data_IF_514842200633
#
_entry.id   IF_514842200633
#
_cell.length_a   1.000
_cell.length_b   1.000
_cell.length_c   1.000
_cell.angle_alpha   90.00
_cell.angle_beta   90.00
_cell.angle_gamma   90.00
#
_symmetry.space_group_name_H-M   'P 1'
#
loop_
_entity.id
_entity.type
_entity.pdbx_description
1 polymer ?
#
# COMPACT_ATOMS: atom_id res chain seq x y z
N UNK A 1 -33.16 -58.95 19.12
CA UNK A 1 -32.65 -58.33 17.37
C UNK A 1 -33.36 -57.11 17.58
N UNK A 2 -34.65 -56.74 18.06
CA UNK A 2 -35.17 -55.49 17.96
C UNK A 2 -34.40 -54.59 18.91
N UNK A 3 -34.00 -55.02 20.25
CA UNK A 3 -33.66 -53.99 21.02
C UNK A 3 -32.06 -53.44 20.87
N UNK A 4 -31.22 -54.18 20.14
CA UNK A 4 -30.11 -54.62 19.62
C UNK A 4 -30.15 -53.59 18.23
N UNK A 5 -30.70 -53.75 17.54
CA UNK A 5 -31.32 -51.91 16.24
C UNK A 5 -31.74 -51.01 16.71
N UNK A 6 -32.42 -50.83 17.80
CA UNK A 6 -32.89 -49.47 18.09
C UNK A 6 -31.39 -49.15 19.11
N UNK A 7 -30.40 -49.84 19.47
CA UNK A 7 -28.93 -49.15 20.12
C UNK A 7 -28.32 -48.72 19.21
N UNK A 8 -28.21 -49.47 18.11
CA UNK A 8 -27.17 -49.28 17.21
C UNK A 8 -27.52 -47.73 16.46
N UNK A 9 -29.36 -47.68 16.06
CA UNK A 9 -29.69 -46.23 15.79
C UNK A 9 -29.40 -45.33 16.21
N UNK A 10 -29.49 -45.42 17.85
CA UNK A 10 -29.48 -43.95 18.75
C UNK A 10 -28.04 -44.19 18.86
N UNK A 11 -27.19 -44.95 18.85
CA UNK A 11 -25.69 -44.56 18.53
C UNK A 11 -25.06 -43.91 17.63
N UNK A 12 -25.76 -44.18 16.43
CA UNK A 12 -25.39 -43.25 15.45
C UNK A 12 -26.33 -41.75 15.05
N UNK A 13 -27.26 -41.69 15.78
CA UNK A 13 -27.80 -40.31 15.84
C UNK A 13 -26.89 -39.50 16.67
N UNK A 14 -26.42 -40.38 18.01
CA UNK A 14 -25.41 -39.40 18.58
C UNK A 14 -24.34 -38.86 17.96
N UNK A 15 -23.83 -39.70 16.92
CA UNK A 15 -22.63 -39.35 16.33
C UNK A 15 -22.67 -38.38 15.25
N UNK A 16 -23.76 -38.34 15.11
CA UNK A 16 -24.36 -37.03 13.86
C UNK A 16 -24.54 -35.68 14.37
N UNK A 17 -24.46 -35.39 15.91
CA UNK A 17 -24.88 -34.25 16.27
C UNK A 17 -23.65 -33.38 16.77
N UNK A 18 -22.08 -34.27 16.56
CA UNK A 18 -21.11 -33.87 17.08
C UNK A 18 -19.80 -33.48 15.99
N UNK A 19 -20.80 -32.95 14.40
CA UNK A 19 -20.32 -32.91 13.51
C UNK A 19 -20.45 -31.08 13.19
N UNK A 20 -20.80 -30.06 13.72
CA UNK A 20 -20.86 -29.14 13.39
C UNK A 20 -19.44 -28.12 13.64
N UNK A 21 -19.04 -28.42 14.52
CA UNK A 21 -18.07 -27.40 15.06
C UNK A 21 -17.06 -27.81 13.67
N UNK A 22 -16.70 -29.06 13.29
CA UNK A 22 -15.68 -29.39 11.98
C UNK A 22 -15.91 -28.37 11.19
N UNK A 23 -17.14 -27.83 10.76
CA UNK A 23 -16.97 -26.82 9.39
C UNK A 23 -17.29 -25.33 9.52
N UNK A 24 -17.07 -25.33 10.75
CA UNK A 24 -16.59 -23.71 11.18
C UNK A 24 -15.36 -23.60 11.54
N UNK A 25 -14.18 -23.66 10.42
CA UNK A 25 -13.46 -22.82 10.23
C UNK A 25 -12.77 -21.90 10.12
N UNK A 26 -12.49 -21.16 11.03
CA UNK A 26 -12.11 -19.56 10.93
C UNK A 26 -11.14 -19.53 9.24
N UNK A 27 -11.66 -18.62 8.90
CA UNK A 27 -11.03 -18.28 7.64
C UNK A 27 -9.69 -17.87 7.80
N UNK A 28 -8.71 -18.85 7.29
CA UNK A 28 -7.27 -19.30 7.17
C UNK A 28 -6.86 -18.21 6.72
N UNK A 29 -7.71 -17.28 5.69
CA UNK A 29 -7.06 -15.77 5.17
C UNK A 29 -7.84 -14.86 5.43
N UNK A 30 -6.58 -13.89 5.71
CA UNK A 30 -6.60 -12.33 6.22
C UNK A 30 -7.63 -11.62 5.05
N UNK A 31 -8.68 -11.36 5.67
CA UNK A 31 -9.72 -10.70 4.71
C UNK A 31 -9.68 -9.23 5.43
N UNK A 32 -10.38 -7.68 4.73
CA UNK A 32 -10.70 -7.14 5.68
C UNK A 32 -11.37 -6.80 6.94
N UNK A 33 -12.47 -7.89 6.58
CA UNK A 33 -13.69 -8.15 7.61
C UNK A 33 -12.88 -8.69 8.79
N UNK A 34 -11.75 -9.48 9.10
CA UNK A 34 -11.18 -10.21 10.13
C UNK A 34 -10.06 -9.93 10.40
N UNK A 35 -9.29 -9.00 10.15
CA UNK A 35 -8.21 -8.09 10.13
C UNK A 35 -8.30 -7.16 10.78
N UNK A 36 -9.02 -5.92 10.49
CA UNK A 36 -9.21 -4.44 11.43
C UNK A 36 -9.58 -5.05 12.35
N UNK A 37 -9.29 -5.55 13.63
CA UNK A 37 -9.92 -5.92 14.82
C UNK A 37 -9.10 -4.75 16.72
N UNK A 38 -7.57 -4.79 15.91
CA UNK A 38 -7.13 -3.70 17.22
C UNK A 38 -5.64 -2.78 16.35
N UNK A 39 -5.64 -2.06 17.14
CA UNK A 39 -4.59 -1.06 17.08
C UNK A 39 -3.11 -1.72 16.84
N UNK A 40 -2.33 -2.51 16.83
CA UNK A 40 -2.02 -3.67 16.62
C UNK A 40 -1.68 -3.83 15.24
N UNK A 41 -2.94 -4.76 14.79
CA UNK A 41 -3.06 -4.94 13.06
C UNK A 41 -3.36 -3.90 12.45
N UNK A 42 -3.75 -2.76 12.86
CA UNK A 42 -3.71 -1.62 12.00
C UNK A 42 -2.21 -0.95 12.25
N UNK A 43 -1.48 -0.97 12.81
CA UNK A 43 -0.44 -0.73 13.30
C UNK A 43 0.72 -1.26 11.87
N UNK A 44 0.41 -2.67 12.23
CA UNK A 44 1.16 -4.06 11.30
C UNK A 44 0.40 -3.22 9.65
N UNK A 45 -0.63 -3.32 9.64
CA UNK A 45 -1.35 -3.19 8.08
C UNK A 45 -0.57 -1.46 7.63
N UNK A 46 -0.19 -0.63 8.33
CA UNK A 46 0.26 0.51 8.13
C UNK A 46 1.93 0.66 7.47
N UNK A 47 2.46 -0.40 8.58
CA UNK A 47 3.93 -0.76 8.13
C UNK A 47 3.95 -1.55 6.97
N UNK A 48 2.65 -2.33 6.48
CA UNK A 48 2.55 -3.08 5.09
C UNK A 48 2.68 -2.21 4.28
N UNK A 49 2.25 -1.06 4.23
CA UNK A 49 1.81 0.42 3.38
C UNK A 49 3.44 0.99 3.16
N UNK A 50 4.29 1.25 4.23
CA UNK A 50 5.63 1.57 4.63
C UNK A 50 6.56 0.50 3.24
N UNK A 51 6.24 -0.82 3.71
CA UNK A 51 6.97 -1.97 3.22
C UNK A 51 6.92 -1.48 1.34
N UNK A 52 6.34 -1.09 1.18
CA UNK A 52 6.62 -0.64 -0.69
C UNK A 52 7.62 0.03 -0.69
N UNK A 53 8.29 1.10 0.16
CA UNK A 53 9.46 2.02 -0.17
C UNK A 53 10.94 1.18 0.03
N UNK A 54 10.32 0.05 0.53
CA UNK A 54 12.12 -0.53 1.12
C UNK A 54 11.73 -1.71 -0.23
N UNK A 55 11.03 -1.94 -1.02
CA UNK A 55 11.30 -3.10 -2.32
C UNK A 55 12.38 -2.76 -3.31
N UNK A 56 12.78 -3.73 -3.63
CA UNK A 56 13.79 -3.53 -4.58
C UNK A 56 13.70 -2.62 -6.17
N UNK A 57 12.28 -2.94 -6.21
CA UNK A 57 11.76 -1.94 -7.62
C UNK A 57 11.76 -0.89 -6.93
N UNK A 58 12.14 -0.11 -5.79
CA UNK A 58 11.86 1.12 -5.42
C UNK A 58 12.96 1.74 -5.09
N UNK A 59 13.08 1.96 -3.46
CA UNK A 59 14.04 2.42 -2.87
C UNK A 59 15.12 1.33 -2.36
N UNK A 60 14.55 0.02 -2.19
CA UNK A 60 15.52 -1.13 -2.22
C UNK A 60 16.54 -1.28 -3.30
N UNK A 61 16.88 -0.90 -4.24
CA UNK A 61 17.63 -0.64 -5.43
C UNK A 61 17.77 -0.39 -6.92
N UNK A 62 16.21 -0.71 -7.43
CA UNK A 62 16.24 -0.29 -8.97
C UNK A 62 15.74 1.45 -8.83
N UNK A 63 15.63 1.84 -8.16
CA UNK A 63 15.02 3.34 -8.11
C UNK A 63 16.61 3.90 -8.43
N UNK A 64 17.89 3.31 -8.37
CA UNK A 64 19.17 4.58 -8.97
C UNK A 64 19.20 3.75 -10.41
N UNK A 65 18.25 3.18 -10.89
CA UNK A 65 18.49 3.08 -12.51
C UNK A 65 17.38 4.69 -13.00
N UNK A 66 16.32 4.82 -12.37
CA UNK A 66 15.87 6.27 -12.54
C UNK A 66 16.71 7.50 -12.59
N UNK A 67 17.51 7.38 -11.87
CA UNK A 67 18.28 8.42 -11.67
C UNK A 67 19.73 8.84 -12.09
N UNK A 68 20.15 7.31 -12.25
CA UNK A 68 21.15 7.09 -13.33
C UNK A 68 20.75 7.28 -15.26
N UNK A 69 19.79 7.88 -15.25
CA UNK A 69 19.58 8.32 -16.78
C UNK A 69 19.71 9.76 -17.06
N UNK A 70 20.30 11.05 -16.29
CA UNK A 70 20.78 12.47 -16.46
C UNK A 70 22.05 12.44 -17.53
N UNK A 71 22.14 13.33 -18.11
CA UNK A 71 23.25 13.76 -18.90
C UNK A 71 24.72 13.93 -18.00
N UNK A 72 24.92 13.87 -16.90
CA UNK A 72 25.96 14.35 -16.36
C UNK A 72 26.72 12.26 -15.20
N UNK A 73 25.66 11.67 -15.26
CA UNK A 73 25.92 10.43 -14.59
C UNK A 73 25.07 9.51 -15.66
N UNK A 74 26.35 8.47 -15.66
CA UNK A 74 25.20 6.96 -16.18
C UNK A 74 25.73 5.58 -15.06
N UNK A 75 24.93 4.68 -15.26
CA UNK A 75 25.52 3.61 -14.12
C UNK A 75 26.96 2.77 -14.64
N UNK A 76 27.51 2.53 -13.92
CA UNK A 76 28.98 2.10 -14.37
C UNK A 76 28.86 0.58 -14.40
N UNK A 77 27.76 -0.17 -14.15
CA UNK A 77 27.76 -1.50 -13.88
C UNK A 77 28.29 -2.40 -15.13
N UNK A 78 28.36 -3.30 -14.76
CA UNK A 78 28.64 -4.54 -15.72
C UNK A 78 27.67 -4.56 -16.80
N UNK A 79 26.29 -4.44 -16.78
CA UNK A 79 25.15 -4.39 -17.93
C UNK A 79 24.90 -3.61 -18.44
N UNK A 80 25.71 -2.49 -19.10
CA UNK A 80 25.97 -1.56 -20.26
C UNK A 80 26.73 -2.09 -21.08
N UNK A 81 26.47 -2.80 -22.00
CA UNK A 81 27.00 -3.28 -23.17
C UNK A 81 26.49 -2.00 -24.39
N UNK A 82 26.60 -2.63 -25.93
CA UNK A 82 26.83 -2.53 -26.83
C UNK A 82 25.00 -2.86 -27.29
N UNK A 83 24.52 -3.74 -26.69
CA UNK A 83 23.30 -4.40 -27.01
C UNK A 83 21.95 -4.18 -25.70
N UNK A 84 22.79 -3.31 -24.43
CA UNK A 84 21.98 -2.99 -23.43
C UNK A 84 20.92 -2.50 -23.48
N UNK A 85 19.57 -2.76 -23.38
CA UNK A 85 18.32 -2.18 -23.16
C UNK A 85 17.85 -1.58 -22.07
N UNK A 86 17.11 -0.94 -21.69
CA UNK A 86 16.08 -0.50 -20.46
C UNK A 86 16.78 0.98 -19.70
N UNK A 87 16.17 1.21 -18.40
CA UNK A 87 16.25 2.50 -18.13
C UNK A 87 17.49 3.03 -17.76
N UNK A 88 18.71 1.83 -17.17
CA UNK A 88 20.22 2.27 -17.68
C UNK A 88 21.10 2.72 -18.65
N UNK A 89 20.26 2.66 -19.98
CA UNK A 89 20.54 3.15 -21.52
C UNK A 89 19.77 4.31 -21.97
N UNK A 90 18.78 4.40 -21.38
CA UNK A 90 17.89 5.59 -21.81
C UNK A 90 17.58 5.34 -23.29
N UNK A 91 16.63 4.02 -23.06
CA UNK A 91 16.25 3.09 -24.15
C UNK A 91 15.17 1.94 -23.70
N UNK A 92 14.63 2.66 -22.53
CA UNK A 92 13.41 1.75 -21.62
C UNK A 92 12.28 1.36 -22.92
N UNK A 93 11.97 0.93 -22.83
CA UNK A 93 10.06 0.23 -23.57
C UNK A 93 9.41 0.18 -22.56
N UNK A 94 8.03 0.28 -22.81
CA UNK A 94 6.96 -0.02 -22.23
C UNK A 94 6.98 -1.53 -21.85
N UNK A 95 7.95 -2.59 -22.09
CA UNK A 95 7.92 -3.93 -21.82
C UNK A 95 8.71 -4.12 -21.02
N UNK A 96 9.60 -2.89 -20.41
CA UNK A 96 10.90 -2.91 -19.52
C UNK A 96 10.57 -3.30 -18.22
N UNK A 97 11.00 -4.40 -18.23
CA UNK A 97 10.45 -5.48 -16.49
C UNK A 97 11.14 -3.81 -15.21
N UNK A 98 11.59 -3.81 -15.38
CA UNK A 98 12.03 -2.15 -14.54
C UNK A 98 10.65 -1.74 -14.07
N UNK A 99 10.10 -0.92 -15.08
CA UNK A 99 9.47 0.07 -15.26
C UNK A 99 8.24 -0.65 -14.79
N UNK A 100 7.92 -1.84 -15.46
CA UNK A 100 6.77 -2.45 -15.07
C UNK A 100 6.19 -3.03 -13.74
N UNK A 101 7.76 -3.26 -13.03
CA UNK A 101 7.91 -3.49 -11.46
C UNK A 101 7.58 -2.61 -10.66
N UNK A 102 7.68 -1.53 -10.89
CA UNK A 102 7.47 -0.10 -10.44
C UNK A 102 6.35 0.51 -10.21
N UNK A 103 5.71 0.45 -11.79
CA UNK A 103 4.25 0.82 -11.69
C UNK A 103 3.72 -0.23 -10.52
N UNK A 104 3.76 -1.12 -10.41
CA UNK A 104 3.20 -2.04 -9.96
C UNK A 104 3.33 -2.15 -8.33
N UNK A 105 4.22 -1.61 -8.34
CA UNK A 105 4.94 -1.38 -6.92
C UNK A 105 3.99 -0.47 -5.96
N UNK A 106 3.91 1.27 -6.89
CA UNK A 106 3.10 2.24 -6.50
C UNK A 106 1.63 2.12 -6.96
N UNK A 107 0.91 1.26 -7.36
CA UNK A 107 -0.46 0.81 -7.50
C UNK A 107 -0.59 -0.30 -6.02
N UNK A 108 0.06 -1.02 -5.52
CA UNK A 108 -0.17 -1.97 -4.60
C UNK A 108 0.21 -1.07 -3.63
N UNK A 109 1.11 0.07 -3.01
CA UNK A 109 0.95 0.77 -2.08
C UNK A 109 -0.07 1.63 -2.33
N UNK A 110 -0.60 2.20 -3.45
CA UNK A 110 -2.12 2.84 -3.23
C UNK A 110 -3.18 2.43 -2.86
N UNK A 111 -3.25 1.35 -3.42
CA UNK A 111 -4.15 0.10 -2.90
C UNK A 111 -4.38 -0.47 -1.53
N UNK A 112 -3.21 -0.58 -0.89
CA UNK A 112 -3.10 -0.92 0.58
C UNK A 112 -3.44 0.61 1.12
N UNK A 113 -3.34 1.77 0.72
CA UNK A 113 -3.44 2.81 1.56
C UNK A 113 -4.57 2.85 1.28
N UNK A 114 -5.58 2.83 0.69
CA UNK A 114 -7.11 2.85 0.56
C UNK A 114 -7.42 2.03 1.43
N UNK A 115 -7.00 0.28 0.99
CA UNK A 115 -7.67 -0.29 1.82
C UNK A 115 -7.58 -0.13 3.34
N UNK A 116 -6.87 0.29 4.01
CA UNK A 116 -6.43 0.73 5.49
C UNK A 116 -7.15 1.98 5.65
N UNK A 117 -7.01 3.15 5.17
CA UNK A 117 -8.56 3.80 5.06
C UNK A 117 -9.83 3.97 5.24
N UNK A 118 -10.18 3.07 4.26
CA UNK A 118 -11.29 2.37 4.58
C UNK A 118 -11.83 1.50 5.60
N UNK A 119 -11.10 0.88 6.50
CA UNK A 119 -11.20 0.03 7.47
C UNK A 119 -10.71 0.52 8.48
N UNK A 120 -10.27 1.72 8.75
CA UNK A 120 -9.44 2.10 10.42
C UNK A 120 -10.51 2.62 11.01
N UNK A 121 -11.36 2.74 11.03
CA UNK A 121 -12.63 3.34 11.80
C UNK A 121 -13.65 1.97 11.93
N UNK A 122 -13.18 1.05 11.59
CA UNK A 122 -13.63 -0.32 12.40
C UNK A 122 -12.90 -0.62 13.65
N UNK A 123 -11.87 0.04 13.52
CA UNK A 123 -10.62 -0.45 14.99
C UNK A 123 -10.48 0.44 15.94
N UNK A 124 -11.23 -0.48 17.24
CA UNK A 124 -11.15 0.45 18.24
C UNK A 124 -9.74 0.48 19.79
N UNK A 125 -10.10 0.85 20.83
CA UNK A 125 -8.97 1.23 21.30
C UNK A 125 -7.54 1.44 21.04
N UNK A 126 -7.46 2.43 20.19
CA UNK A 126 -6.58 3.15 19.89
C UNK A 126 -6.11 4.32 21.24
N UNK A 127 -4.90 4.42 21.45
CA UNK A 127 -4.47 6.02 22.12
C UNK A 127 -4.86 7.30 21.77
N UNK A 128 -5.06 7.94 22.71
CA UNK A 128 -5.05 9.64 22.12
C UNK A 128 -4.63 10.25 20.90
N UNK A 129 -4.88 10.22 19.58
CA UNK A 129 -4.03 10.93 18.42
C UNK A 129 -3.32 9.43 17.72
N UNK A 130 -3.23 8.62 18.20
CA UNK A 130 -2.39 7.73 17.50
C UNK A 130 -3.77 7.05 16.48
N UNK A 131 -4.48 7.38 16.25
CA UNK A 131 -5.46 6.89 14.80
C UNK A 131 -5.21 7.70 13.84
N UNK A 132 -5.52 9.09 14.29
CA UNK A 132 -5.27 10.31 13.39
C UNK A 132 -3.73 10.48 13.00
N UNK A 133 -3.19 9.90 13.49
CA UNK A 133 -1.60 9.68 13.03
C UNK A 133 -1.52 8.35 12.00
N UNK A 134 -1.88 7.48 12.41
CA UNK A 134 -1.81 6.36 11.45
C UNK A 134 -2.82 6.73 9.95
N UNK A 135 -3.84 7.56 9.87
CA UNK A 135 -4.66 8.05 8.66
C UNK A 135 -3.40 9.35 8.56
N UNK A 136 -2.93 10.19 8.99
CA UNK A 136 -2.09 11.13 8.43
C UNK A 136 -0.89 10.05 7.95
N UNK A 137 -0.64 9.74 8.37
CA UNK A 137 0.83 8.64 7.74
C UNK A 137 0.20 7.86 6.08
N UNK A 138 -0.88 7.13 6.13
CA UNK A 138 -1.52 6.42 5.10
C UNK A 138 -1.73 7.84 3.96
N UNK A 139 -2.28 9.09 4.13
CA UNK A 139 -3.04 9.97 3.49
C UNK A 139 -1.58 10.22 2.90
N UNK A 140 -0.47 10.14 3.74
CA UNK A 140 0.81 10.36 2.99
C UNK A 140 1.27 10.03 2.20
N UNK A 141 1.62 8.81 2.37
CA UNK A 141 2.06 7.23 1.48
C UNK A 141 1.60 7.17 -0.07
N UNK A 142 -0.21 7.55 0.12
CA UNK A 142 -1.11 7.18 -1.26
C UNK A 142 -0.37 8.60 -1.88
N UNK A 143 -0.26 9.90 -1.35
CA UNK A 143 -0.30 11.26 -2.11
C UNK A 143 1.15 10.87 -2.72
N UNK A 144 2.50 10.17 -1.85
CA UNK A 144 3.68 9.95 -2.37
C UNK A 144 3.82 9.00 -3.93
N UNK A 145 2.56 7.70 -3.24
CA UNK A 145 2.65 6.85 -4.29
C UNK A 145 1.99 7.90 -5.70
N UNK A 146 1.32 8.26 -5.77
CA UNK A 146 0.61 9.06 -6.99
C UNK A 146 1.54 10.21 -7.43
N UNK A 147 2.63 10.72 -6.37
CA UNK A 147 3.58 11.98 -6.83
C UNK A 147 4.42 11.17 -7.79
N UNK A 148 5.35 9.72 -7.23
CA UNK A 148 5.86 9.17 -8.34
C UNK A 148 5.57 8.51 -9.43
N UNK A 149 3.95 8.61 -9.68
CA UNK A 149 3.47 8.29 -10.49
C UNK A 149 3.10 9.41 -12.00
N UNK A 150 2.66 10.25 -11.34
CA UNK A 150 2.62 11.45 -12.20
C UNK A 150 3.69 11.76 -12.86
N UNK A 151 5.16 11.96 -11.97
CA UNK A 151 6.54 12.53 -12.31
C UNK A 151 6.57 11.43 -13.38
N UNK A 152 6.66 9.83 -13.63
CA UNK A 152 7.27 9.30 -14.19
C UNK A 152 6.48 9.12 -15.88
N UNK A 153 4.74 8.82 -15.26
CA UNK A 153 4.56 8.29 -16.72
C UNK A 153 2.89 10.01 -16.91
N UNK A 154 3.08 10.53 -16.36
CA UNK A 154 2.33 12.13 -16.29
C UNK A 154 0.50 11.91 -15.75
N UNK A 155 -0.70 11.38 -17.22
CA UNK A 155 -1.83 11.22 -17.21
C UNK A 155 -1.62 9.62 -16.28
N UNK A 156 -2.25 9.24 -15.56
CA UNK A 156 -2.31 7.84 -15.02
C UNK A 156 -3.65 7.14 -14.48
N UNK A 157 -4.45 6.43 -14.27
CA UNK A 157 -5.84 5.98 -13.98
C UNK A 157 -5.52 6.43 -12.13
N UNK A 158 -6.97 7.07 -11.90
CA UNK A 158 -6.92 7.64 -9.89
C UNK A 158 -7.77 6.96 -9.65
N UNK A 159 -7.61 6.60 -8.90
CA UNK A 159 -8.49 5.46 -7.74
C UNK A 159 -8.01 5.73 -5.92
N UNK A 160 -9.29 6.52 -5.45
CA UNK A 160 -9.39 6.28 -3.90
C UNK A 160 -9.61 5.50 -3.31
N UNK A 161 -10.27 4.60 -3.49
CA UNK A 161 -10.90 3.21 -3.03
C UNK A 161 -10.29 2.24 -3.64
N UNK A 162 -10.14 0.85 -2.47
CA UNK A 162 -9.25 -0.27 -2.51
C UNK A 162 -9.89 -1.21 -3.58
N UNK A 163 -9.47 -2.50 -4.60
CA UNK A 163 -9.85 -2.93 -5.74
C UNK A 163 -10.61 -4.03 -4.86
N UNK A 164 -12.15 -4.40 -4.84
CA UNK A 164 -12.44 -5.28 -4.20
C UNK A 164 -13.30 -6.52 -5.32
N UNK A 165 -12.89 -6.24 -5.91
CA UNK A 165 -13.59 -7.17 -7.54
C UNK A 165 -12.43 -7.28 -8.36
N UNK A 166 -12.82 -8.22 -8.98
CA UNK A 166 -11.72 -8.48 -10.90
C UNK A 166 -12.27 -7.46 -11.52
N UNK A 167 -13.76 -7.11 -11.66
CA UNK A 167 -14.30 -6.51 -12.71
C UNK A 167 -14.23 -5.23 -12.66
N UNK A 168 -14.48 -3.99 -13.22
CA UNK A 168 -14.00 -2.94 -13.49
C UNK A 168 -13.01 -2.21 -13.22
N UNK A 169 -11.68 -3.34 -13.69
CA UNK A 169 -9.87 -2.57 -13.87
C UNK A 169 -9.98 -1.72 -14.81
N UNK A 170 -10.35 -1.64 -16.00
CA UNK A 170 -10.42 -0.77 -17.26
C UNK A 170 -11.24 0.92 -16.57
N UNK A 171 -9.92 1.35 -15.75
CA UNK A 171 -9.60 3.00 -15.11
C UNK A 171 -9.20 3.47 -16.19
N UNK A 172 -9.98 4.49 -16.61
CA UNK A 172 -9.06 5.55 -17.72
C UNK A 172 -8.16 6.65 -17.05
N UNK A 173 -7.03 7.18 -17.66
CA UNK A 173 -6.34 7.97 -17.27
C UNK A 173 -7.00 9.46 -16.72
N UNK A 174 -6.51 10.09 -15.46
CA UNK A 174 -6.99 11.04 -15.13
C UNK A 174 -5.54 12.41 -15.60
N UNK A 175 -6.22 13.65 -15.82
CA UNK A 175 -5.21 14.57 -15.76
C UNK A 175 -4.27 14.61 -14.80
N UNK A 176 -3.33 14.92 -15.04
CA UNK A 176 -2.22 14.63 -13.88
C UNK A 176 -1.97 16.10 -12.98
N UNK A 177 -3.22 17.67 -13.73
CA UNK A 177 -3.36 18.61 -12.47
C UNK A 177 -4.31 17.99 -11.53
N UNK A 178 -5.37 17.16 -11.94
CA UNK A 178 -6.13 16.89 -10.95
C UNK A 178 -5.36 15.74 -10.21
N UNK A 179 -4.57 15.15 -10.15
CA UNK A 179 -3.88 14.04 -9.07
C UNK A 179 -2.93 14.96 -8.42
N UNK A 180 -2.16 15.76 -9.22
CA UNK A 180 -1.26 17.30 -8.34
C UNK A 180 -2.44 17.43 -6.65
N UNK A 181 -3.48 18.05 -7.38
CA UNK A 181 -4.27 18.96 -6.68
C UNK A 181 -4.87 18.03 -5.55
N UNK A 182 -5.17 16.45 -5.85
CA UNK A 182 -5.34 15.58 -4.78
C UNK A 182 -3.75 14.84 -4.01
N UNK A 183 -3.14 15.38 -4.43
CA UNK A 183 -1.60 14.84 -3.91
C UNK A 183 -1.21 16.03 -2.76
N UNK A 184 -1.30 17.71 -3.10
CA UNK A 184 -1.08 18.34 -2.61
C UNK A 184 -2.24 18.35 -0.85
N UNK A 185 -3.58 18.64 -1.43
CA UNK A 185 -4.22 18.38 -0.68
C UNK A 185 -4.23 17.36 0.54
N UNK A 186 -3.70 16.15 0.29
CA UNK A 186 -3.56 14.71 0.78
C UNK A 186 -2.43 15.24 2.16
N UNK A 187 -1.46 15.57 1.41
CA UNK A 187 0.15 16.04 1.68
C UNK A 187 0.00 17.23 3.36
N UNK A 188 -0.71 18.22 2.68
CA UNK A 188 -1.35 19.45 2.90
C UNK A 188 -1.85 18.99 4.77
N UNK A 189 -2.72 18.25 4.40
CA UNK A 189 -3.70 17.86 5.75
C UNK A 189 -3.33 16.50 6.08
N UNK A 190 -2.45 15.91 6.42
CA UNK A 190 -1.59 15.06 6.95
C UNK A 190 -0.80 15.62 7.87
N UNK A 191 -0.33 16.63 6.92
CA UNK A 191 0.83 17.58 7.84
C UNK A 191 0.75 18.11 8.82
N UNK A 192 -0.74 19.16 8.83
CA UNK A 192 -1.44 19.74 9.50
C UNK A 192 -2.27 19.01 10.86
N UNK A 193 -2.94 18.02 10.44
CA UNK A 193 -3.93 17.13 11.28
C UNK A 193 -3.34 16.27 11.73
N UNK A 194 -2.72 15.47 11.59
CA UNK A 194 -2.42 14.05 12.16
C UNK A 194 -0.96 13.72 12.12
N UNK A 195 0.44 14.09 11.57
CA UNK A 195 1.64 13.54 11.56
C UNK A 195 2.38 14.57 12.64
N UNK A 196 3.25 13.60 13.52
CA UNK A 196 4.05 14.35 14.68
C UNK A 196 5.67 15.25 14.12
N UNK A 197 5.93 16.21 15.28
CA UNK A 197 7.02 17.13 14.52
C UNK A 197 7.69 15.86 15.24
N UNK A 198 9.72 16.00 14.25
CA UNK A 198 10.24 15.30 14.39
C UNK A 198 10.97 15.83 15.55
N UNK A 199 10.40 16.28 16.63
CA UNK A 199 10.99 16.70 18.05
C UNK A 199 10.13 16.53 19.04
N UNK A 200 8.89 15.74 18.52
CA UNK A 200 7.76 15.35 19.08
C UNK A 200 8.82 13.85 20.14
N UNK A 201 8.23 14.07 21.65
CA UNK A 201 9.03 12.84 22.73
C UNK A 201 8.00 11.52 21.85
N UNK A 202 7.03 11.33 21.57
CA UNK A 202 6.28 10.38 20.62
C UNK A 202 6.31 10.01 19.16
N UNK A 203 7.53 10.95 19.03
CA UNK A 203 7.86 10.24 17.43
C UNK A 203 8.77 9.70 17.43
N UNK A 204 8.49 8.35 16.32
CA UNK A 204 9.16 7.27 16.03
C UNK A 204 9.91 7.49 15.00
N UNK A 205 11.01 7.02 14.92
CA UNK A 205 12.39 7.84 14.37
C UNK A 205 12.30 6.41 12.58
N UNK A 206 12.05 6.63 11.72
CA UNK A 206 11.44 5.53 10.48
C UNK A 206 10.23 6.09 10.17
N UNK A 207 9.30 6.56 10.79
CA UNK A 207 7.96 7.25 10.38
C UNK A 207 8.13 8.78 9.51
N UNK A 208 6.87 8.86 8.78
CA UNK A 208 6.85 10.28 8.17
C UNK A 208 6.62 11.35 9.78
N UNK A 209 7.49 12.68 9.62
CA UNK A 209 7.18 13.71 10.26
C UNK A 209 6.43 14.20 9.58
N UNK A 210 6.14 15.62 10.62
CA UNK A 210 5.40 16.53 9.67
C UNK A 210 6.52 17.33 8.44
N UNK A 211 7.64 17.31 9.18
CA UNK A 211 8.56 17.83 8.23
C UNK A 211 8.92 17.84 7.76
N UNK A 212 9.06 16.37 7.19
CA UNK A 212 9.42 15.16 5.99
C UNK A 212 7.86 15.54 5.03
N UNK A 213 6.68 15.70 5.75
CA UNK A 213 5.47 16.02 4.76
C UNK A 213 5.52 17.34 3.78
N UNK A 214 6.42 18.50 4.98
CA UNK A 214 6.32 19.53 4.36
C UNK A 214 7.58 19.70 3.12
N UNK A 215 8.64 18.81 3.61
CA UNK A 215 9.70 18.93 2.91
C UNK A 215 9.10 18.17 1.04
N UNK A 216 8.65 17.15 1.32
CA UNK A 216 7.65 16.46 -0.09
C UNK A 216 7.36 17.72 -0.64
N UNK A 217 6.24 18.10 0.12
CA UNK A 217 5.15 18.83 -0.25
C UNK A 217 5.72 20.07 -1.11
N UNK A 218 6.64 20.42 -0.75
CA UNK A 218 7.52 21.64 -1.33
C UNK A 218 8.18 21.18 -2.58
N UNK A 219 8.51 19.86 -2.88
CA UNK A 219 8.96 19.54 -3.72
C UNK A 219 8.02 19.24 -4.73
N UNK A 220 6.60 18.47 -4.70
CA UNK A 220 5.47 19.07 -5.42
C UNK A 220 5.16 19.71 -6.04
N UNK A 221 5.48 21.02 -5.38
CA UNK A 221 5.14 22.19 -5.71
C UNK A 221 6.29 22.75 -6.97
N UNK A 222 7.35 22.29 -6.90
CA UNK A 222 8.24 22.19 -8.14
C UNK A 222 8.07 21.83 -9.53
N UNK A 223 7.23 20.98 -9.07
CA UNK A 223 6.91 19.64 -10.72
C UNK A 223 5.57 19.84 -11.00
N UNK A 224 5.01 20.53 -10.15
CA UNK A 224 3.43 20.85 -10.76
C UNK A 224 3.38 22.10 -11.72
#
# INVERSE_FOLDING_TARGET
MKALKITIIALLAGFSMASCDFLDKEPTKLTPENYFNTPAEANSFLTGIYAILSQPTFYGGDYMYLVAGDDLSHYGGSGRGPASTGLICNNATTSDNAVTAFWYALYSGINRANMFLENIDKVNGFDAGVKEQYIAEARFLRAFYYFNLVECWGDVPFKTVSTQSVTNLNIPRTDKQEIYDFIISEMADAADTGLKSASDLAYKPGRISQSTAWGILARVYLFR
#
